data_IF_308737879265
#
_entry.id   IF_308737879265
#
_cell.length_a   1.000
_cell.length_b   1.000
_cell.length_c   1.000
_cell.angle_alpha   90.00
_cell.angle_beta   90.00
_cell.angle_gamma   90.00
#
_symmetry.space_group_name_H-M   'P 1'
#
loop_
_entity.id
_entity.type
_entity.pdbx_description
1 polymer ?
#
# COMPACT_ATOMS: atom_id res chain seq x y z
N UNK A 1 -18.27 43.59 -45.10
CA UNK A 1 -19.80 43.79 -45.08
C UNK A 1 -19.89 41.87 -45.49
N UNK A 2 -20.65 41.21 -44.16
CA UNK A 2 -21.09 40.99 -42.75
C UNK A 2 -21.06 39.80 -42.14
N UNK A 3 -21.06 39.65 -40.89
CA UNK A 3 -20.81 38.38 -40.50
C UNK A 3 -22.03 37.20 -40.90
N UNK A 4 -21.21 36.03 -40.18
CA UNK A 4 -22.44 34.81 -39.95
C UNK A 4 -23.22 35.40 -38.71
N UNK A 5 -24.25 34.53 -38.70
CA UNK A 5 -25.40 34.44 -37.61
C UNK A 5 -25.46 33.41 -37.29
N UNK A 6 -25.45 33.13 -36.23
CA UNK A 6 -25.67 31.53 -35.51
C UNK A 6 -27.32 31.25 -35.38
N UNK A 7 -27.64 29.75 -35.14
CA UNK A 7 -28.84 29.20 -34.66
C UNK A 7 -28.02 27.55 -34.29
N UNK A 8 -28.64 27.37 -32.99
CA UNK A 8 -28.14 25.98 -32.33
C UNK A 8 -29.25 25.78 -31.80
N UNK A 9 -29.82 24.47 -30.77
CA UNK A 9 -29.86 23.53 -31.05
C UNK A 9 -31.55 22.74 -31.06
N UNK A 10 -32.05 21.39 -31.24
CA UNK A 10 -31.55 20.40 -29.61
C UNK A 10 -31.04 19.24 -29.81
N UNK A 11 -31.01 18.31 -29.24
CA UNK A 11 -31.29 16.63 -28.34
C UNK A 11 -31.26 15.80 -29.03
N UNK A 12 -29.37 15.20 -28.89
CA UNK A 12 -29.22 14.04 -27.74
C UNK A 12 -29.95 13.05 -28.13
N UNK A 13 -29.21 12.08 -28.43
CA UNK A 13 -29.47 10.37 -28.51
C UNK A 13 -28.49 9.89 -27.36
N UNK A 14 -28.61 9.12 -26.67
CA UNK A 14 -27.24 8.61 -25.48
C UNK A 14 -26.43 7.37 -26.15
N UNK A 15 -26.23 7.50 -26.76
CA UNK A 15 -24.72 6.16 -26.49
C UNK A 15 -24.13 5.84 -25.75
N UNK A 16 -24.15 4.75 -24.76
CA UNK A 16 -23.02 4.61 -23.43
C UNK A 16 -21.91 4.30 -24.30
N UNK A 17 -21.00 5.27 -24.21
CA UNK A 17 -19.71 4.61 -24.45
C UNK A 17 -18.95 3.92 -23.39
N UNK A 18 -19.28 2.36 -23.69
CA UNK A 18 -18.01 1.53 -23.05
C UNK A 18 -16.29 2.35 -23.69
N UNK A 19 -16.09 3.02 -21.86
CA UNK A 19 -14.49 3.22 -21.79
C UNK A 19 -13.69 2.14 -21.66
N UNK A 20 -12.63 2.15 -22.85
CA UNK A 20 -11.96 1.02 -23.03
C UNK A 20 -10.57 1.08 -21.49
N UNK A 21 -10.54 0.00 -20.95
CA UNK A 21 -9.15 -0.69 -20.52
C UNK A 21 -8.03 -0.38 -21.15
N UNK A 22 -7.49 0.73 -20.41
CA UNK A 22 -6.03 0.96 -21.08
C UNK A 22 -4.97 -0.10 -20.54
N UNK A 23 -5.29 -1.07 -21.39
CA UNK A 23 -3.94 -2.33 -20.58
C UNK A 23 -2.79 -1.61 -21.52
N UNK A 24 -1.59 -1.25 -20.21
CA UNK A 24 -0.39 -0.99 -20.45
C UNK A 24 0.08 -2.35 -20.87
N UNK A 25 0.83 -2.73 -21.61
CA UNK A 25 1.39 -4.06 -22.77
C UNK A 25 0.38 -5.32 -23.18
N UNK A 26 -0.09 -4.98 -24.51
CA UNK A 26 -1.03 -6.02 -25.10
C UNK A 26 0.57 -6.76 -25.60
N UNK A 27 0.11 -8.34 -25.32
CA UNK A 27 0.95 -9.26 -25.87
C UNK A 27 2.35 -9.71 -24.79
N UNK A 28 2.25 -10.73 -23.89
CA UNK A 28 2.68 -11.88 -24.14
C UNK A 28 1.99 -13.72 -23.56
N UNK A 29 2.28 -14.42 -24.16
CA UNK A 29 1.82 -15.37 -23.66
C UNK A 29 2.79 -16.99 -22.91
N UNK A 30 2.52 -17.44 -21.99
CA UNK A 30 3.59 -18.21 -21.51
C UNK A 30 5.10 -17.83 -20.58
N UNK A 31 4.46 -18.11 -19.24
CA UNK A 31 5.36 -17.72 -18.89
C UNK A 31 6.25 -16.47 -18.72
N UNK A 32 5.57 -15.01 -18.23
CA UNK A 32 6.00 -14.02 -18.92
C UNK A 32 5.91 -12.76 -17.49
N UNK A 33 7.53 -12.32 -16.91
CA UNK A 33 7.60 -11.70 -16.06
C UNK A 33 7.44 -10.27 -16.72
N UNK A 34 6.13 -10.01 -16.90
CA UNK A 34 6.15 -8.77 -17.73
C UNK A 34 6.12 -7.76 -16.15
N UNK A 35 6.91 -7.06 -16.46
CA UNK A 35 7.41 -5.63 -16.01
C UNK A 35 6.69 -5.33 -14.41
N UNK A 36 7.82 -5.61 -13.25
CA UNK A 36 7.58 -5.08 -11.88
C UNK A 36 6.77 -4.63 -11.74
N UNK A 37 5.46 -4.52 -11.47
CA UNK A 37 4.23 -3.80 -10.72
C UNK A 37 4.84 -3.45 -9.41
N UNK A 38 5.08 -2.13 -9.06
CA UNK A 38 5.25 -1.70 -8.04
C UNK A 38 4.32 -1.17 -7.54
N UNK A 39 3.66 -1.62 -6.22
CA UNK A 39 2.30 -0.48 -5.70
C UNK A 39 2.86 0.54 -4.67
N UNK A 40 2.84 1.76 -5.79
CA UNK A 40 3.22 3.09 -5.71
C UNK A 40 1.35 3.49 -4.77
N UNK A 41 1.99 4.53 -4.37
CA UNK A 41 0.67 4.79 -3.32
C UNK A 41 -0.47 5.08 -4.46
N UNK A 42 -0.77 4.93 -5.37
CA UNK A 42 -2.09 4.95 -5.75
C UNK A 42 -2.89 3.56 -6.09
N UNK A 43 -3.23 2.77 -5.02
CA UNK A 43 -4.09 1.95 -5.22
C UNK A 43 -5.27 1.22 -6.49
N UNK A 44 -4.61 0.27 -7.07
CA UNK A 44 -5.94 -0.26 -7.90
C UNK A 44 -5.72 -1.55 -6.99
N UNK A 45 -7.29 -1.64 -6.70
CA UNK A 45 -7.75 -2.73 -5.57
C UNK A 45 -7.20 -4.09 -5.98
N UNK A 46 -6.01 -4.83 -5.88
CA UNK A 46 -5.83 -5.22 -5.70
C UNK A 46 -6.62 -6.49 -4.14
N UNK A 47 -7.69 -7.20 -4.26
CA UNK A 47 -7.90 -8.00 -2.73
C UNK A 47 -7.28 -9.04 -2.83
N UNK A 48 -6.05 -9.08 -1.78
CA UNK A 48 -5.40 -10.00 -1.49
C UNK A 48 -6.26 -11.54 -1.12
N UNK A 49 -6.71 -12.52 -2.44
CA UNK A 49 -7.33 -13.67 -2.16
C UNK A 49 -5.80 -14.44 -1.97
N UNK A 50 -5.63 -14.87 -0.39
CA UNK A 50 -5.40 -15.85 -0.34
C UNK A 50 -5.92 -17.42 -0.55
N UNK A 51 -5.27 -18.06 -1.94
CA UNK A 51 -5.37 -19.56 -1.52
C UNK A 51 -4.62 -20.15 -2.25
N UNK A 52 -3.44 -20.91 -1.70
CA UNK A 52 -2.64 -22.16 -2.38
C UNK A 52 -3.44 -22.73 -3.33
N UNK A 53 -2.66 -23.02 -4.42
CA UNK A 53 -2.71 -24.32 -5.72
C UNK A 53 -3.56 -25.07 -5.51
N UNK A 54 -4.11 -25.59 -6.08
CA UNK A 54 -4.56 -26.86 -6.83
C UNK A 54 -5.42 -26.50 -8.42
N UNK A 55 -4.24 -27.05 -9.02
CA UNK A 55 -4.63 -27.36 -10.23
C UNK A 55 -5.09 -29.03 -10.61
N UNK A 56 -6.29 -28.47 -11.21
CA UNK A 56 -6.74 -30.14 -12.30
C UNK A 56 -7.57 -31.50 -11.51
N UNK A 57 -9.01 -31.06 -12.09
CA UNK A 57 -9.89 -32.29 -11.78
C UNK A 57 -10.94 -31.84 -13.04
N UNK A 58 -11.34 -32.19 -13.58
CA UNK A 58 -12.35 -32.11 -14.37
C UNK A 58 -13.41 -33.51 -14.44
N UNK A 59 -14.44 -32.75 -13.91
CA UNK A 59 -16.24 -33.64 -14.52
C UNK A 59 -17.21 -33.09 -13.59
N UNK A 60 -18.27 -33.34 -14.25
CA UNK A 60 -19.32 -32.24 -13.44
C UNK A 60 -20.06 -32.90 -12.33
N UNK A 61 -21.06 -31.97 -12.31
CA UNK A 61 -22.02 -32.37 -10.80
C UNK A 61 -22.44 -31.37 -10.40
N UNK A 62 -23.51 -30.66 -10.13
CA UNK A 62 -24.39 -29.50 -9.72
C UNK A 62 -24.19 -29.06 -8.46
N UNK A 63 -23.37 -27.81 -8.20
CA UNK A 63 -22.55 -26.98 -6.75
C UNK A 63 -23.62 -27.10 -5.89
N UNK A 64 -23.78 -26.97 -5.19
CA UNK A 64 -24.84 -26.26 -3.91
C UNK A 64 -24.31 -24.98 -3.53
N UNK A 65 -25.03 -24.33 -3.61
CA UNK A 65 -25.39 -22.67 -3.32
C UNK A 65 -24.27 -22.42 -1.39
N UNK A 66 -23.54 -22.56 -1.72
CA UNK A 66 -22.41 -22.11 -0.50
C UNK A 66 -21.46 -21.31 -0.57
N UNK A 67 -21.64 -19.99 -1.02
CA UNK A 67 -20.58 -18.98 -0.67
C UNK A 67 -20.71 -18.79 0.52
N UNK A 68 -19.06 -19.61 0.79
CA UNK A 68 -17.92 -19.59 1.58
C UNK A 68 -17.94 -17.92 1.84
N UNK A 69 -18.55 -17.87 3.02
CA UNK A 69 -17.94 -16.45 3.56
C UNK A 69 -16.59 -16.54 3.94
N UNK A 70 -16.12 -15.90 2.64
CA UNK A 70 -14.35 -15.56 2.98
C UNK A 70 -14.20 -15.26 3.98
N UNK A 71 -13.50 -16.07 5.24
CA UNK A 71 -13.32 -15.26 6.67
C UNK A 71 -11.69 -14.81 6.25
N UNK A 72 -12.34 -13.39 5.96
CA UNK A 72 -10.56 -12.39 6.10
C UNK A 72 -10.56 -11.91 7.28
N UNK A 73 -8.82 -12.29 7.47
CA UNK A 73 -8.55 -11.64 8.36
C UNK A 73 -8.54 -11.11 8.76
N UNK A 74 -8.29 -10.06 10.39
CA UNK A 74 -8.31 -8.65 10.79
C UNK A 74 -7.81 -7.75 10.11
N UNK A 75 -6.60 -8.43 9.91
CA UNK A 75 -5.20 -7.96 8.65
C UNK A 75 -5.88 -7.30 7.76
N UNK A 76 -6.02 -8.27 6.89
CA UNK A 76 -6.97 -8.40 5.19
C UNK A 76 -8.15 -7.12 5.77
N UNK A 77 -8.96 -6.90 6.47
CA UNK A 77 -9.75 -6.28 6.97
C UNK A 77 -9.45 -5.19 7.19
N UNK A 78 -8.67 -4.75 8.38
CA UNK A 78 -7.65 -3.49 8.29
C UNK A 78 -7.20 -2.17 7.24
N UNK A 79 -6.38 -3.40 6.33
CA UNK A 79 -5.66 -2.75 5.38
C UNK A 79 -6.76 -2.50 4.23
N UNK A 80 -7.54 -3.45 3.86
CA UNK A 80 -8.80 -3.44 2.74
C UNK A 80 -9.56 -1.77 3.18
N UNK A 81 -10.23 -2.24 4.47
CA UNK A 81 -10.95 -0.75 4.71
C UNK A 81 -10.14 0.42 4.60
N UNK A 82 -8.74 0.84 5.06
CA UNK A 82 -7.66 2.21 5.44
C UNK A 82 -7.47 2.25 3.86
N UNK A 83 -6.86 1.99 2.98
CA UNK A 83 -6.74 1.88 1.87
C UNK A 83 -7.86 2.90 1.40
N UNK A 84 -9.08 2.55 0.94
CA UNK A 84 -9.94 3.15 0.82
C UNK A 84 -9.69 5.19 1.08
N UNK A 85 -9.00 5.43 2.45
CA UNK A 85 -8.83 7.01 2.48
C UNK A 85 -7.58 7.15 1.48
N UNK A 86 -6.86 6.53 1.25
CA UNK A 86 -5.79 6.63 0.03
C UNK A 86 -4.77 7.74 0.42
N UNK A 87 -4.10 7.12 1.95
CA UNK A 87 -2.77 7.47 2.33
C UNK A 87 -1.52 6.56 2.75
N UNK A 88 -1.69 5.76 1.62
CA UNK A 88 -0.70 4.68 1.92
C UNK A 88 -1.38 3.32 1.76
N UNK A 89 -0.37 2.23 2.47
CA UNK A 89 -0.44 1.04 2.48
C UNK A 89 -0.51 1.33 4.09
N UNK A 90 -2.09 0.97 4.76
CA UNK A 90 -1.98 0.82 6.62
C UNK A 90 -1.13 -0.55 6.62
N UNK A 91 -0.33 -0.57 7.91
CA UNK A 91 0.55 -1.93 8.47
C UNK A 91 -0.26 -2.23 9.41
N UNK A 92 -1.29 -3.73 9.74
CA UNK A 92 -1.46 -4.29 10.75
C UNK A 92 -0.25 -4.08 12.16
N UNK A 93 0.36 -4.74 11.71
CA UNK A 93 2.03 -4.31 12.76
C UNK A 93 2.63 -3.61 11.84
N UNK A 94 2.67 -2.55 12.67
CA UNK A 94 3.38 -1.08 12.27
C UNK A 94 5.21 -1.46 12.94
N UNK A 95 5.22 -2.18 13.81
CA UNK A 95 6.46 -2.52 14.57
C UNK A 95 7.45 -3.17 13.89
N UNK A 96 8.81 -2.14 13.67
CA UNK A 96 10.20 -2.88 13.39
C UNK A 96 10.12 -4.19 13.74
N UNK A 97 10.43 -5.94 13.26
CA UNK A 97 10.55 -6.91 13.67
C UNK A 97 12.23 -6.64 14.02
N UNK A 98 12.49 -7.68 15.62
CA UNK A 98 13.44 -7.34 16.35
C UNK A 98 14.67 -8.21 15.90
N UNK A 99 14.89 -8.98 14.94
CA UNK A 99 15.92 -9.68 13.83
C UNK A 99 16.56 -8.79 13.17
N UNK A 100 16.03 -7.61 12.65
CA UNK A 100 16.42 -6.82 11.90
C UNK A 100 17.62 -5.85 12.32
N UNK A 101 18.60 -4.91 11.44
CA UNK A 101 19.68 -4.43 12.43
C UNK A 101 19.01 -2.92 13.49
N UNK A 102 19.75 -2.89 14.30
CA UNK A 102 19.72 -2.27 15.56
C UNK A 102 19.64 -0.05 14.88
N UNK A 103 20.54 0.08 13.91
CA UNK A 103 19.98 0.95 13.45
C UNK A 103 18.22 1.10 12.38
N UNK A 104 17.98 0.54 12.29
CA UNK A 104 16.70 0.10 11.51
C UNK A 104 16.00 0.10 12.31
N UNK A 105 15.49 -1.11 13.88
CA UNK A 105 14.27 -1.04 14.56
C UNK A 105 14.48 0.65 15.60
N UNK A 106 15.33 1.48 15.49
CA UNK A 106 15.13 2.71 16.08
C UNK A 106 14.39 3.35 15.00
N UNK A 107 14.22 3.39 14.07
CA UNK A 107 13.65 3.87 12.90
C UNK A 107 12.49 4.04 11.90
N UNK A 108 12.65 2.56 11.82
CA UNK A 108 11.49 1.81 10.99
C UNK A 108 11.30 1.93 9.35
N UNK A 109 10.43 1.58 8.93
CA UNK A 109 9.86 1.66 7.62
C UNK A 109 10.21 3.27 7.07
N UNK A 110 11.23 3.54 6.00
CA UNK A 110 12.16 4.89 6.31
C UNK A 110 11.76 4.65 4.04
N UNK A 111 11.60 6.02 3.59
CA UNK A 111 11.87 6.21 1.98
C UNK A 111 13.09 5.40 1.70
N UNK A 112 12.53 4.91 0.50
CA UNK A 112 13.79 4.19 -0.24
C UNK A 112 13.71 2.80 0.61
N UNK A 113 12.62 2.26 1.31
CA UNK A 113 12.82 0.94 1.60
C UNK A 113 11.87 0.06 0.54
N UNK A 114 13.00 -1.03 0.40
CA UNK A 114 11.93 -2.37 -0.50
C UNK A 114 11.65 -3.26 0.17
N UNK A 115 10.40 -3.66 0.49
CA UNK A 115 9.92 -4.54 1.30
C UNK A 115 8.78 -5.21 0.73
N UNK A 116 7.82 -6.29 1.28
CA UNK A 116 6.76 -6.91 0.97
C UNK A 116 6.14 -6.54 2.35
N UNK A 117 4.63 -6.71 2.51
CA UNK A 117 3.37 -6.99 3.45
C UNK A 117 3.31 -8.32 3.88
N UNK A 118 3.44 -8.83 5.01
CA UNK A 118 3.45 -9.85 5.13
C UNK A 118 1.70 -10.64 5.49
N UNK A 119 1.14 -11.71 5.39
CA UNK A 119 -0.21 -11.70 5.94
C UNK A 119 -0.73 -11.19 7.53
N UNK A 120 0.19 -11.60 8.43
CA UNK A 120 0.51 -11.18 9.96
C UNK A 120 0.19 -9.11 9.51
N UNK A 121 0.47 -8.79 8.12
CA UNK A 121 0.69 -7.48 8.06
C UNK A 121 1.89 -6.51 8.51
N UNK A 122 2.71 -7.31 8.46
CA UNK A 122 4.20 -6.43 9.10
C UNK A 122 5.13 -6.24 8.00
N UNK A 123 5.64 -5.64 7.83
CA UNK A 123 6.66 -4.96 6.47
C UNK A 123 7.81 -5.52 6.59
N UNK A 124 7.91 -6.82 5.55
CA UNK A 124 8.97 -7.45 5.99
C UNK A 124 9.67 -6.49 4.33
N UNK A 125 11.07 -6.23 5.66
CA UNK A 125 12.24 -5.27 5.16
C UNK A 125 13.17 -5.81 3.97
N UNK A 126 13.95 -5.59 2.93
CA UNK A 126 14.72 -6.31 2.23
C UNK A 126 15.79 -5.49 2.48
N UNK A 127 15.98 -4.03 2.06
CA UNK A 127 16.95 -3.16 1.48
C UNK A 127 16.35 -1.54 1.11
N UNK A 128 17.01 -0.63 1.78
CA UNK A 128 16.99 0.45 1.27
C UNK A 128 17.74 0.95 0.27
N UNK A 129 17.33 1.71 -1.03
CA UNK A 129 18.09 1.77 -2.35
C UNK A 129 18.87 3.36 -2.14
N UNK A 130 18.92 3.84 -1.03
CA UNK A 130 19.80 4.94 -1.05
C UNK A 130 21.34 4.61 0.13
N UNK A 131 20.91 3.91 0.87
CA UNK A 131 21.71 3.30 1.13
C UNK A 131 22.71 2.58 0.79
N UNK A 132 24.17 2.64 0.61
CA UNK A 132 25.15 1.59 0.36
C UNK A 132 24.88 -0.03 0.74
N UNK A 133 25.46 -1.07 0.15
CA UNK A 133 25.32 -2.04 0.56
C UNK A 133 25.76 -2.63 2.07
N UNK A 134 27.00 -1.88 2.58
CA UNK A 134 27.78 -1.92 3.31
C UNK A 134 27.05 -1.05 4.70
N UNK A 135 26.15 -0.05 4.27
CA UNK A 135 25.45 0.76 5.09
C UNK A 135 24.99 -0.50 6.42
N UNK A 136 24.86 0.14 7.62
CA UNK A 136 24.25 -0.76 8.92
C UNK A 136 22.96 -1.28 8.37
N UNK A 137 21.88 -0.84 7.71
CA UNK A 137 20.81 -0.71 7.62
C UNK A 137 20.47 -1.93 6.53
N UNK A 138 21.31 -1.86 5.48
CA UNK A 138 21.39 -2.86 4.66
C UNK A 138 21.85 -4.01 4.89
N UNK A 139 23.19 -4.01 5.72
CA UNK A 139 24.37 -5.28 6.43
C UNK A 139 24.30 -6.29 5.42
N UNK A 140 24.88 -5.60 4.28
CA UNK A 140 25.39 -6.46 3.02
C UNK A 140 24.35 -7.23 2.18
N UNK A 141 23.18 -7.34 3.18
CA UNK A 141 22.17 -8.07 2.56
C UNK A 141 21.04 -7.29 1.04
N UNK A 142 21.71 -7.23 0.32
CA UNK A 142 21.60 -6.78 -1.14
C UNK A 142 21.68 -7.50 -2.39
N UNK A 143 20.85 -7.48 -3.25
CA UNK A 143 20.96 -8.47 -4.61
C UNK A 143 22.64 -7.88 -5.31
N UNK A 144 22.79 -8.94 -5.82
CA UNK A 144 24.27 -9.16 -6.03
C UNK A 144 25.11 -7.27 -6.78
N UNK A 145 24.12 -7.01 -8.13
CA UNK A 145 24.00 -5.57 -8.72
C UNK A 145 23.87 -4.41 -8.22
N UNK A 146 23.66 -4.96 -6.66
CA UNK A 146 22.90 -3.50 -5.91
C UNK A 146 23.78 -2.58 -6.27
N UNK A 147 23.47 -1.47 -6.75
CA UNK A 147 23.99 0.02 -6.92
C UNK A 147 22.73 1.05 -6.27
N UNK A 148 23.83 2.04 -5.29
CA UNK A 148 22.43 2.37 -4.90
C UNK A 148 22.03 3.87 -5.25
N UNK A 149 20.71 4.10 -4.98
CA UNK A 149 20.46 5.91 -5.72
C UNK A 149 21.22 6.76 -4.89
N UNK A 150 21.37 8.07 -5.85
CA UNK A 150 21.87 9.39 -4.95
C UNK A 150 20.85 9.39 -3.96
N UNK A 151 21.30 10.07 -3.22
CA UNK A 151 20.30 10.34 -1.90
C UNK A 151 19.52 11.68 -2.47
N UNK A 152 18.30 11.49 -2.33
CA UNK A 152 17.11 12.97 -1.88
C UNK A 152 17.42 13.79 -1.41
N UNK A 153 16.97 15.24 -2.38
CA UNK A 153 17.16 16.59 -1.61
C UNK A 153 16.16 16.74 -1.03
N UNK A 154 16.22 16.69 0.74
CA UNK A 154 15.34 17.06 1.14
C UNK A 154 14.62 18.19 1.67
N UNK A 155 15.00 18.82 0.96
CA UNK A 155 13.69 19.92 0.09
C UNK A 155 12.42 19.11 -0.52
N UNK A 156 13.04 18.37 -1.03
CA UNK A 156 12.17 17.72 -2.27
C UNK A 156 11.21 16.40 -0.82
N UNK A 157 11.38 16.38 0.08
CA UNK A 157 10.77 15.80 1.10
C UNK A 157 9.41 16.88 1.59
N UNK A 158 7.87 16.42 1.26
CA UNK A 158 6.79 17.28 2.02
C UNK A 158 6.54 16.54 3.60
N UNK A 159 6.23 17.52 4.31
CA UNK A 159 6.47 17.11 6.00
C UNK A 159 5.18 17.22 5.95
N UNK A 160 3.67 16.61 7.03
CA UNK A 160 2.74 17.00 6.99
C UNK A 160 2.85 16.44 9.03
N UNK A 161 2.28 17.18 9.61
CA UNK A 161 1.94 17.28 10.93
C UNK A 161 0.32 16.92 11.08
N UNK A 162 -0.28 15.60 11.98
CA UNK A 162 -1.60 15.72 12.31
C UNK A 162 -1.71 15.80 13.83
N UNK A 163 -2.54 16.49 14.31
CA UNK A 163 -2.39 16.95 15.85
C UNK A 163 -3.12 15.38 16.55
N UNK A 164 -2.90 15.96 17.84
CA UNK A 164 -3.05 14.74 19.05
C UNK A 164 -5.02 14.58 18.79
N UNK A 165 -5.10 13.50 19.28
CA UNK A 165 -6.41 13.31 18.96
C UNK A 165 -7.20 12.75 17.06
N UNK A 166 -6.45 12.94 16.37
CA UNK A 166 -6.29 12.68 14.73
C UNK A 166 -7.13 10.83 14.79
N UNK A 167 -7.41 10.69 13.80
CA UNK A 167 -7.79 9.50 13.49
C UNK A 167 -8.36 8.82 11.74
N UNK A 168 -7.50 8.16 11.43
CA UNK A 168 -7.86 7.53 10.21
C UNK A 168 -9.03 6.12 10.22
N UNK A 169 -10.41 6.30 9.58
CA UNK A 169 -11.24 5.48 9.52
C UNK A 169 -11.81 5.07 8.34
N UNK A 170 -12.68 3.93 7.86
CA UNK A 170 -13.16 3.08 7.14
C UNK A 170 -14.44 4.34 6.60
N UNK A 171 -14.88 4.50 5.47
CA UNK A 171 -15.46 5.49 4.69
C UNK A 171 -17.08 5.25 5.84
N UNK A 172 -17.85 4.08 5.99
CA UNK A 172 -18.86 4.18 6.97
C UNK A 172 -18.82 3.81 8.51
N UNK A 173 -17.39 4.35 9.18
CA UNK A 173 -17.16 4.34 10.50
C UNK A 173 -17.60 6.18 10.49
N UNK A 174 -17.94 6.55 11.65
CA UNK A 174 -18.65 7.56 11.87
C UNK A 174 -17.76 7.48 13.84
N UNK A 175 -17.34 8.62 13.75
CA UNK A 175 -17.26 9.40 15.48
C UNK A 175 -17.76 9.55 16.26
N UNK A 176 -18.23 9.07 17.27
CA UNK A 176 -19.24 9.54 18.13
C UNK A 176 -18.55 10.94 19.39
N UNK A 177 -19.33 12.01 19.34
CA UNK A 177 -18.90 12.79 20.64
C UNK A 177 -19.06 12.57 22.00
N UNK A 178 -18.65 12.81 22.76
CA UNK A 178 -18.83 12.64 24.06
C UNK A 178 -18.60 13.59 25.03
N UNK A 179 -19.54 14.14 25.63
CA UNK A 179 -19.05 15.40 27.05
C UNK A 179 -18.30 15.15 28.01
N UNK A 180 -16.94 14.80 27.82
CA UNK A 180 -15.88 14.03 28.40
C UNK A 180 -14.84 15.13 27.91
N UNK A 181 -13.32 14.78 28.64
CA UNK A 181 -12.25 15.80 28.45
C UNK A 181 -12.19 15.79 26.77
N UNK A 182 -12.06 16.50 26.12
CA UNK A 182 -11.49 16.36 24.59
C UNK A 182 -10.27 16.85 24.02
N UNK A 183 -9.21 16.55 24.96
CA UNK A 183 -7.86 17.07 25.12
C UNK A 183 -7.17 15.59 24.91
N UNK A 184 -6.15 15.71 23.84
CA UNK A 184 -5.42 14.64 23.73
C UNK A 184 -3.97 14.71 23.87
N UNK A 185 -2.74 13.97 24.46
CA UNK A 185 -3.46 12.66 24.57
C UNK A 185 -4.30 12.39 26.17
N UNK A 186 -5.33 11.65 26.60
CA UNK A 186 -5.96 11.15 27.60
C UNK A 186 -7.45 11.44 27.44
N UNK A 187 -8.24 11.69 25.99
CA UNK A 187 -9.34 11.92 26.30
C UNK A 187 -9.67 10.17 25.45
N UNK A 188 -11.43 10.39 25.34
CA UNK A 188 -11.45 8.81 24.75
C UNK A 188 -11.89 8.73 23.77
N UNK A 189 -11.97 7.98 22.88
CA UNK A 189 -12.58 7.53 21.36
C UNK A 189 -13.86 6.69 21.46
N UNK A 190 -14.37 7.35 21.07
CA UNK A 190 -15.80 6.10 20.44
C UNK A 190 -16.22 6.24 19.18
N UNK A 191 -16.32 5.37 18.54
CA UNK A 191 -16.68 5.27 16.73
C UNK A 191 -18.41 4.31 16.70
N UNK A 192 -18.88 4.54 15.86
CA UNK A 192 -19.89 3.53 15.47
C UNK A 192 -19.52 3.17 14.13
N UNK A 193 -19.83 2.05 13.78
CA UNK A 193 -19.78 1.16 12.22
C UNK A 193 -21.51 0.53 11.77
N UNK A 194 -21.88 0.83 11.26
CA UNK A 194 -23.26 0.35 10.81
C UNK A 194 -23.44 -0.44 9.46
N UNK A 195 -21.63 -0.22 8.50
CA UNK A 195 -21.56 -1.87 8.18
C UNK A 195 -20.83 -3.44 8.56
N UNK A 196 -21.00 -4.06 7.63
CA UNK A 196 -20.47 -5.44 8.01
C UNK A 196 -19.15 -5.48 8.11
N UNK A 197 -18.35 -4.26 7.49
CA UNK A 197 -16.40 -4.44 7.60
C UNK A 197 -16.54 -3.01 7.80
N UNK A 198 -15.08 -2.38 9.00
CA UNK A 198 -14.72 -1.33 9.34
C UNK A 198 -13.89 -1.50 10.11
N UNK A 199 -12.83 -0.82 9.64
CA UNK A 199 -11.80 -0.57 10.42
C UNK A 199 -11.20 0.93 11.22
N UNK A 200 -10.32 1.41 11.87
CA UNK A 200 -10.13 2.51 12.66
C UNK A 200 -8.77 2.27 12.98
N UNK A 201 -7.72 3.70 12.69
CA UNK A 201 -6.52 3.77 13.43
C UNK A 201 -6.58 4.96 14.16
N UNK A 202 -6.72 5.00 15.35
CA UNK A 202 -6.48 6.41 16.12
C UNK A 202 -5.26 6.67 16.81
N UNK A 203 -4.98 7.94 16.61
CA UNK A 203 -3.55 9.00 17.07
C UNK A 203 -3.56 10.02 18.21
N UNK A 204 -4.05 9.07 19.48
CA UNK A 204 -3.82 9.99 20.13
C UNK A 204 -2.61 10.74 20.63
N UNK A 205 -1.78 10.98 19.90
CA UNK A 205 -0.01 12.19 19.71
C UNK A 205 -0.31 12.19 18.66
N UNK A 206 -1.19 12.06 17.45
CA UNK A 206 -0.85 12.60 16.48
C UNK A 206 -0.11 11.68 15.49
N UNK A 207 0.24 12.14 14.42
CA UNK A 207 1.03 11.47 13.25
C UNK A 207 1.96 12.67 12.46
N UNK A 208 3.04 11.98 11.88
CA UNK A 208 3.86 13.02 11.34
C UNK A 208 3.64 12.24 9.67
N UNK A 209 3.61 12.89 8.74
CA UNK A 209 3.94 12.43 7.19
C UNK A 209 5.42 12.82 6.30
N UNK A 210 6.20 12.34 6.03
CA UNK A 210 6.80 12.36 5.33
C UNK A 210 7.05 11.74 3.95
N UNK A 211 6.73 12.57 2.70
CA UNK A 211 6.56 11.65 1.47
C UNK A 211 7.60 12.61 0.09
N UNK A 212 8.23 12.01 -0.70
CA UNK A 212 8.71 12.82 -2.10
C UNK A 212 7.84 13.28 -2.56
N UNK A 213 7.95 14.80 -3.04
CA UNK A 213 7.43 15.03 -3.96
C UNK A 213 7.33 14.21 -5.31
N UNK A 214 8.66 13.96 -6.14
CA UNK A 214 9.12 13.75 -7.10
C UNK A 214 9.76 12.41 -6.63
N UNK A 215 8.70 11.08 -7.40
CA UNK A 215 9.44 9.42 -7.41
C UNK A 215 9.52 9.17 -8.94
N UNK A 216 9.56 9.64 -9.75
CA UNK A 216 10.15 9.47 -10.78
C UNK A 216 11.13 8.56 -11.04
N UNK A 217 12.57 9.00 -10.71
CA UNK A 217 13.32 8.49 -10.52
C UNK A 217 13.58 7.59 -9.73
N UNK A 218 12.93 7.35 -8.39
CA UNK A 218 12.92 5.72 -7.90
C UNK A 218 11.97 5.13 -8.76
N UNK A 219 10.67 5.39 -9.49
CA UNK A 219 10.18 4.38 -10.56
C UNK A 219 10.93 3.69 -11.63
N UNK A 220 11.83 4.71 -12.26
CA UNK A 220 13.05 4.53 -13.21
C UNK A 220 13.77 3.44 -12.78
N UNK A 221 14.36 3.72 -11.20
CA UNK A 221 15.28 2.89 -10.92
C UNK A 221 14.87 1.58 -10.67
N UNK A 222 13.87 1.76 -10.11
CA UNK A 222 12.73 0.37 -9.73
C UNK A 222 12.63 -0.75 -10.89
N UNK A 223 11.99 0.07 -12.15
CA UNK A 223 11.68 -0.58 -13.27
C UNK A 223 12.72 -1.27 -13.55
N UNK A 224 14.23 -1.13 -13.33
CA UNK A 224 15.58 -0.87 -14.16
C UNK A 224 16.26 -2.50 -13.71
N UNK A 225 15.35 -2.39 -12.02
CA UNK A 225 16.86 -3.36 -11.21
C UNK A 225 15.55 -4.50 -10.68
N UNK A 226 14.05 -4.16 -10.68
CA UNK A 226 13.22 -5.05 -10.57
C UNK A 226 13.48 -6.49 -10.63
N UNK A 227 13.37 -6.67 -11.70
CA UNK A 227 14.09 -8.56 -11.77
C UNK A 227 15.24 -8.78 -11.23
N UNK A 228 15.98 -8.32 -11.18
CA UNK A 228 17.25 -8.64 -9.77
C UNK A 228 16.65 -8.72 -8.44
N UNK A 229 15.99 -7.73 -8.22
CA UNK A 229 15.26 -8.04 -6.66
C UNK A 229 14.43 -9.31 -6.91
N UNK A 230 13.14 -9.37 -7.39
CA UNK A 230 12.99 -10.61 -7.69
C UNK A 230 13.78 -11.78 -7.24
N UNK A 231 14.58 -11.94 -8.36
CA UNK A 231 15.74 -13.04 -8.53
C UNK A 231 16.35 -13.09 -7.02
N UNK A 232 16.67 -12.18 -6.70
CA UNK A 232 17.73 -11.82 -5.09
C UNK A 232 16.73 -12.24 -3.95
N UNK A 233 15.62 -11.65 -4.02
CA UNK A 233 14.49 -12.12 -2.89
C UNK A 233 13.64 -13.42 -2.91
N UNK A 234 13.56 -13.97 -4.40
CA UNK A 234 12.79 -15.57 -4.11
C UNK A 234 13.99 -15.73 -3.82
N UNK A 235 14.99 -15.70 -4.61
CA UNK A 235 16.24 -16.54 -4.55
C UNK A 235 17.16 -17.18 -3.38
N UNK A 236 17.72 -15.97 -3.52
CA UNK A 236 19.26 -16.06 -1.81
C UNK A 236 18.04 -16.19 -0.79
N UNK A 237 17.14 -15.26 -0.61
CA UNK A 237 16.73 -15.10 0.61
C UNK A 237 14.84 -15.91 0.76
N UNK A 238 14.74 -16.85 -0.38
CA UNK A 238 13.47 -17.94 -0.60
C UNK A 238 12.19 -17.25 -0.26
N UNK A 239 11.30 -16.25 -0.54
CA UNK A 239 10.49 -15.51 -0.20
C UNK A 239 9.19 -15.90 -0.66
N UNK A 240 9.70 -16.60 -1.98
CA UNK A 240 8.46 -16.13 -2.73
C UNK A 240 7.38 -15.66 -3.06
N UNK A 241 7.93 -14.26 -3.34
CA UNK A 241 7.17 -13.16 -3.53
C UNK A 241 6.43 -13.61 -5.20
N UNK A 242 4.90 -12.88 -5.28
CA UNK A 242 4.37 -13.31 -6.96
C UNK A 242 4.89 -11.40 -7.32
N UNK A 243 4.93 -11.65 -8.72
CA UNK A 243 4.77 -10.12 -9.06
C UNK A 243 3.17 -9.12 -8.80
N UNK A 244 4.07 -8.10 -8.24
CA UNK A 244 2.89 -7.34 -7.23
C UNK A 244 3.28 -7.06 -5.95
N UNK A 245 3.83 -8.22 -5.21
CA UNK A 245 3.94 -8.24 -4.03
C UNK A 245 5.15 -7.33 -3.27
N UNK A 246 5.69 -6.64 -4.31
CA UNK A 246 7.04 -5.58 -3.79
C UNK A 246 6.50 -4.58 -3.71
N UNK A 247 7.23 -3.94 -2.68
CA UNK A 247 6.55 -2.49 -2.49
C UNK A 247 8.23 -1.78 -2.27
N UNK A 248 7.91 -0.43 -2.43
CA UNK A 248 9.27 0.59 -2.73
C UNK A 248 8.47 1.67 -2.13
N UNK A 249 8.96 2.49 -0.74
CA UNK A 249 8.18 3.03 -0.07
C UNK A 249 9.03 4.31 -0.32
N UNK A 250 8.01 5.35 -0.76
CA UNK A 250 7.99 6.86 -1.63
C UNK A 250 7.58 7.97 0.29
N UNK A 251 7.14 7.56 0.78
CA UNK A 251 6.71 8.11 1.18
C UNK A 251 6.35 7.21 3.11
N UNK A 252 6.55 7.85 4.37
CA UNK A 252 5.44 7.31 5.39
C UNK A 252 4.70 8.04 6.59
N UNK A 253 3.91 7.50 7.22
CA UNK A 253 3.35 8.16 8.32
C UNK A 253 3.39 7.80 9.26
N UNK A 254 4.06 8.11 10.10
CA UNK A 254 4.16 7.20 11.71
C UNK A 254 3.67 8.38 12.86
N UNK A 255 3.19 7.09 13.66
CA UNK A 255 2.41 7.78 15.25
C UNK A 255 3.71 7.42 16.07
N UNK A 256 4.07 7.99 16.72
CA UNK A 256 4.27 7.86 18.42
C UNK A 256 3.45 6.40 19.34
N UNK A 257 1.82 6.62 19.42
CA UNK A 257 1.18 5.79 19.94
C UNK A 257 -0.14 5.75 19.22
N UNK A 258 -0.81 4.74 18.98
CA UNK A 258 -1.79 4.77 18.00
C UNK A 258 -2.64 2.99 18.68
N UNK A 259 -3.83 3.07 18.61
CA UNK A 259 -5.12 1.89 18.83
C UNK A 259 -5.18 1.62 17.43
N UNK A 260 -6.14 0.64 17.31
CA UNK A 260 -6.38 0.03 16.15
C UNK A 260 -7.52 -1.20 16.46
N UNK A 261 -8.54 -1.02 15.21
CA UNK A 261 -9.55 -2.29 15.23
C UNK A 261 -9.73 -2.35 14.45
N UNK A 262 -10.72 -3.50 13.87
CA UNK A 262 -10.96 -3.55 12.73
C UNK A 262 -12.21 -4.93 12.80
N UNK A 263 -13.37 -5.06 12.17
CA UNK A 263 -14.51 -5.94 12.12
C UNK A 263 -14.71 -6.11 10.77
#
# INVERSE_FOLDING_TARGET
MESPVNTMPPSNTTAVATQNSSHLFQNAAGFEIIGGQFVLGDVHNRVYVGSTALAGARSGGSLPDNTLDEAFSESEIYCSQLLRQKRGFPLYEPAPQINLPLAYQRHGVAIGDVGSVTPEGIFDFFFNIFLAREHPINADDTPEDFCPMPPYNARDVVHLTYSPGNYVSSPAVRKLDFDGPSEFPGAEYAFRCDAPRGAILALPNGAHLSKLRNVENMRAYAAKHAHSWYRYINGARGRGLANGDLFLVTGCEKARAWGMASY
#
